data_IF_421781402703
#
_entry.id   IF_421781402703
#
_cell.length_a   1.000
_cell.length_b   1.000
_cell.length_c   1.000
_cell.angle_alpha   90.00
_cell.angle_beta   90.00
_cell.angle_gamma   90.00
#
_symmetry.space_group_name_H-M   'P 1'
#
loop_
_entity.id
_entity.type
_entity.pdbx_description
1 polymer ?
#
# COMPACT_ATOMS: atom_id res chain seq x y z
N UNK A 1 13.68 -7.68 8.77
CA UNK A 1 12.48 -6.75 8.81
C UNK A 1 12.66 -5.76 10.04
N UNK A 2 12.79 -4.21 10.05
CA UNK A 2 13.37 -3.99 11.13
C UNK A 2 12.02 -4.60 12.10
N UNK A 3 12.58 -4.07 13.15
CA UNK A 3 11.42 -4.61 14.68
C UNK A 3 10.50 -3.96 14.95
N UNK A 4 9.24 -3.93 15.37
CA UNK A 4 7.83 -3.24 15.82
C UNK A 4 8.87 -2.36 17.03
N UNK A 5 8.22 -1.40 16.67
CA UNK A 5 8.98 0.44 17.35
C UNK A 5 8.96 0.03 19.31
N UNK A 6 9.71 -0.06 19.69
CA UNK A 6 9.74 -0.32 21.06
C UNK A 6 9.64 -1.31 21.93
N UNK A 7 9.08 -1.98 20.91
CA UNK A 7 9.10 -3.88 21.49
C UNK A 7 10.22 -4.39 21.85
N UNK A 8 11.06 -4.30 21.00
CA UNK A 8 12.69 -5.61 20.82
C UNK A 8 12.06 -6.84 20.50
N UNK A 9 10.55 -7.38 19.76
CA UNK A 9 10.55 -8.25 18.99
C UNK A 9 10.30 -7.89 17.51
N UNK A 10 10.96 -9.06 16.72
CA UNK A 10 10.41 -8.81 15.37
C UNK A 10 8.92 -8.89 15.17
N UNK A 11 8.77 -7.96 13.59
CA UNK A 11 7.33 -8.20 13.24
C UNK A 11 6.79 -9.66 12.84
N UNK A 12 5.76 -9.73 13.05
CA UNK A 12 5.26 -11.38 13.06
C UNK A 12 4.02 -10.95 12.01
N UNK A 13 4.17 -10.76 10.80
CA UNK A 13 3.37 -11.04 9.30
C UNK A 13 4.35 -11.40 8.43
N UNK A 14 3.58 -11.50 7.41
CA UNK A 14 3.95 -11.72 5.81
C UNK A 14 3.92 -10.60 4.78
N UNK A 15 4.79 -10.43 4.47
CA UNK A 15 4.32 -8.73 2.61
C UNK A 15 3.16 -9.11 2.61
N UNK A 16 2.79 -10.35 1.72
CA UNK A 16 1.90 -10.63 1.05
C UNK A 16 1.58 -12.36 1.57
N UNK A 17 0.28 -12.97 1.02
CA UNK A 17 -0.09 -14.22 1.24
C UNK A 17 -0.93 -14.20 -0.15
N UNK A 18 -0.66 -15.37 -0.86
CA UNK A 18 -1.29 -16.07 -1.70
C UNK A 18 -2.06 -17.39 -1.82
N UNK A 19 -3.40 -17.32 -1.96
CA UNK A 19 -4.70 -17.96 -2.23
C UNK A 19 -4.35 -18.76 -3.41
N UNK A 20 -4.15 -20.05 -3.81
CA UNK A 20 -4.56 -20.63 -5.33
C UNK A 20 -5.95 -21.00 -5.55
N UNK A 21 -6.51 -20.46 -6.80
CA UNK A 21 -7.53 -21.05 -6.73
C UNK A 21 -7.27 -21.88 -8.26
N UNK A 22 -8.52 -22.17 -9.10
CA UNK A 22 -8.46 -23.44 -10.35
C UNK A 22 -7.75 -22.54 -11.20
N UNK A 23 -8.29 -21.33 -11.91
CA UNK A 23 -8.84 -20.57 -12.45
C UNK A 23 -7.39 -19.44 -12.30
N UNK A 24 -7.03 -18.71 -11.23
CA UNK A 24 -6.54 -17.73 -10.88
C UNK A 24 -6.46 -17.83 -9.51
N UNK A 25 -5.57 -16.48 -8.88
CA UNK A 25 -5.16 -16.24 -7.53
C UNK A 25 -5.59 -14.94 -6.90
N UNK A 26 -5.35 -15.19 -5.46
CA UNK A 26 -5.61 -14.14 -5.01
C UNK A 26 -4.48 -13.83 -4.27
N UNK A 27 -3.99 -12.16 -3.81
CA UNK A 27 -3.04 -11.81 -3.44
C UNK A 27 -3.46 -10.71 -1.64
N UNK A 28 -3.30 -11.33 -0.90
CA UNK A 28 -3.94 -10.45 0.02
C UNK A 28 -2.22 -9.77 0.41
N UNK A 29 -2.13 -8.42 0.21
CA UNK A 29 -0.85 -7.89 0.37
C UNK A 29 -1.15 -6.45 1.88
N UNK A 30 -0.28 -6.71 2.75
CA UNK A 30 -0.14 -6.09 4.09
C UNK A 30 -0.02 -4.68 3.96
N UNK A 31 -0.61 -4.32 4.78
CA UNK A 31 -0.59 -2.82 4.83
C UNK A 31 1.32 -2.06 3.89
N UNK A 32 0.99 -1.30 3.59
CA UNK A 32 2.43 -0.51 3.02
C UNK A 32 2.83 0.89 3.08
N UNK A 33 3.83 1.47 4.03
CA UNK A 33 4.21 2.66 3.70
C UNK A 33 5.03 2.99 2.90
N UNK A 34 5.74 3.91 3.02
CA UNK A 34 6.42 4.74 2.15
C UNK A 34 7.77 4.64 2.73
N UNK A 35 8.17 3.16 2.45
CA UNK A 35 9.81 2.86 3.25
C UNK A 35 10.61 2.32 2.26
N UNK A 36 12.30 3.15 2.02
CA UNK A 36 12.79 2.10 1.99
C UNK A 36 13.13 0.44 2.28
N UNK A 37 14.77 -0.06 1.35
CA UNK A 37 14.92 -1.60 1.75
C UNK A 37 14.91 -1.55 3.17
N UNK A 38 15.56 -1.11 4.10
CA UNK A 38 15.93 -1.07 5.25
C UNK A 38 14.92 -0.52 6.33
N UNK A 39 13.53 -0.33 5.72
CA UNK A 39 12.05 0.19 6.34
C UNK A 39 12.34 1.50 6.89
N UNK A 40 12.96 2.23 6.50
CA UNK A 40 12.99 4.27 6.94
C UNK A 40 11.95 4.60 6.41
N UNK A 41 11.00 5.85 6.97
CA UNK A 41 9.92 6.17 5.82
C UNK A 41 10.68 7.14 5.56
N UNK A 42 9.90 7.18 3.55
CA UNK A 42 11.03 8.50 2.59
C UNK A 42 10.20 9.16 2.06
N UNK A 43 10.49 10.44 1.77
CA UNK A 43 9.44 11.04 1.50
C UNK A 43 8.77 12.34 2.74
N UNK A 44 8.59 13.47 2.22
CA UNK A 44 8.21 14.38 3.13
C UNK A 44 6.47 14.93 2.93
N UNK A 45 5.77 14.61 1.60
CA UNK A 45 5.12 15.37 1.30
C UNK A 45 3.90 13.86 1.34
N UNK A 46 2.69 14.27 1.36
CA UNK A 46 1.46 13.06 1.07
C UNK A 46 1.44 12.54 -0.18
N UNK A 47 1.89 13.05 -1.47
CA UNK A 47 1.80 12.78 -2.71
C UNK A 47 3.48 11.68 -2.69
N UNK A 48 4.59 12.15 -2.86
CA UNK A 48 5.77 11.30 -2.17
C UNK A 48 5.73 10.14 -1.77
N UNK A 49 5.02 10.20 -0.81
CA UNK A 49 4.41 8.95 0.54
C UNK A 49 3.60 7.91 -0.13
N UNK A 50 2.52 8.75 -0.87
CA UNK A 50 1.45 7.76 -1.79
C UNK A 50 2.02 7.00 -2.70
N UNK A 51 3.23 7.49 -3.41
CA UNK A 51 3.89 7.20 -4.62
C UNK A 51 4.59 6.15 -4.05
N UNK A 52 6.01 6.34 -3.31
CA UNK A 52 6.35 5.01 -2.56
C UNK A 52 5.71 3.84 -2.39
N UNK A 53 4.30 4.14 -1.18
CA UNK A 53 3.54 3.36 -1.23
C UNK A 53 2.38 2.31 -2.55
N UNK A 54 2.18 2.99 -2.88
CA UNK A 54 1.75 2.03 -4.38
C UNK A 54 3.23 1.69 -4.88
N UNK A 55 4.57 1.95 -5.39
CA UNK A 55 5.52 1.56 -5.79
C UNK A 55 5.67 0.35 -5.36
N UNK A 56 5.49 0.19 -3.84
CA UNK A 56 6.17 -1.17 -2.96
C UNK A 56 4.91 -1.89 -3.44
N UNK A 57 3.45 -1.55 -2.95
CA UNK A 57 2.88 -2.54 -3.95
C UNK A 57 2.74 -3.18 -4.89
N UNK A 58 3.00 -2.50 -6.06
CA UNK A 58 3.71 -2.93 -7.14
C UNK A 58 4.91 -3.60 -7.51
N UNK A 59 5.72 -3.71 -6.40
CA UNK A 59 6.66 -4.44 -5.97
C UNK A 59 6.60 -5.54 -5.69
N UNK A 60 5.64 -6.03 -5.23
CA UNK A 60 5.03 -7.30 -4.50
C UNK A 60 4.01 -8.02 -5.49
N UNK A 61 3.22 -6.97 -5.87
CA UNK A 61 2.66 -7.75 -7.32
C UNK A 61 3.51 -8.32 -8.69
N UNK A 62 4.65 -7.86 -8.69
CA UNK A 62 5.74 -7.90 -10.04
C UNK A 62 6.46 -9.52 -9.67
N UNK A 63 6.30 -9.34 -8.39
CA UNK A 63 7.25 -10.47 -7.68
C UNK A 63 6.08 -11.82 -7.39
N UNK A 64 4.98 -11.47 -8.45
CA UNK A 64 3.86 -12.48 -8.27
C UNK A 64 3.60 -13.17 -9.41
N UNK A 65 4.52 -11.95 -10.91
CA UNK A 65 3.74 -12.35 -12.36
C UNK A 65 2.30 -11.40 -11.95
N UNK A 66 1.82 -10.27 -11.09
CA UNK A 66 0.73 -9.57 -11.63
C UNK A 66 1.27 -8.06 -11.39
N UNK A 67 0.32 -7.55 -11.85
CA UNK A 67 0.10 -5.94 -11.67
C UNK A 67 -0.74 -5.50 -11.32
N UNK A 68 -0.53 -3.55 -10.85
CA UNK A 68 -1.86 -2.96 -10.63
C UNK A 68 -2.71 -2.77 -11.20
N UNK A 69 -3.00 -3.35 -12.26
CA UNK A 69 -4.90 -3.33 -13.13
C UNK A 69 -4.94 -4.81 -12.39
N UNK A 70 -4.58 -5.43 -11.23
CA UNK A 70 -5.18 -6.70 -10.59
C UNK A 70 -5.47 -6.61 -9.44
N UNK A 71 -5.28 -5.21 -8.72
CA UNK A 71 -5.70 -5.00 -7.02
C UNK A 71 -7.31 -4.71 -7.53
N UNK A 72 -8.27 -5.22 -6.54
CA UNK A 72 -9.79 -5.30 -6.58
C UNK A 72 -9.86 -4.75 -5.78
N UNK A 73 -9.32 -3.66 -4.57
CA UNK A 73 -9.71 -3.31 -3.49
C UNK A 73 -8.49 -2.85 -2.99
N UNK A 74 -8.43 -1.15 -2.00
CA UNK A 74 -7.75 -0.61 -1.55
C UNK A 74 -7.98 -0.31 -0.02
N UNK A 75 -7.34 -0.53 1.31
CA UNK A 75 -7.71 0.00 2.44
C UNK A 75 -6.65 1.39 2.70
N UNK A 76 -6.81 2.40 2.47
CA UNK A 76 -6.06 3.64 2.93
C UNK A 76 -6.37 4.20 4.33
N UNK A 77 -5.31 4.51 5.01
CA UNK A 77 -4.77 4.94 6.41
C UNK A 77 -3.94 6.38 6.48
N UNK A 78 -4.48 7.52 6.45
CA UNK A 78 -4.07 8.39 6.88
C UNK A 78 -3.74 9.15 7.67
N UNK A 79 -2.98 9.96 8.27
CA UNK A 79 -2.83 10.63 9.51
C UNK A 79 -3.03 11.94 9.17
N UNK A 80 -3.36 12.38 8.16
CA UNK A 80 -4.03 14.05 7.85
C UNK A 80 -5.47 13.36 6.71
N UNK A 81 -6.37 14.41 6.96
CA UNK A 81 -7.66 14.47 5.55
C UNK A 81 -7.82 16.13 5.89
N UNK A 82 -7.26 16.56 4.68
CA UNK A 82 -7.66 18.10 3.90
C UNK A 82 -7.61 17.75 2.55
N UNK A 83 -7.79 18.81 2.05
CA UNK A 83 -8.36 19.06 0.45
C UNK A 83 -6.62 18.70 -0.28
N UNK A 84 -5.97 19.36 0.24
CA UNK A 84 -4.47 18.88 -0.41
C UNK A 84 -4.17 18.14 -0.34
N UNK A 85 -4.23 16.81 0.62
CA UNK A 85 -3.97 15.39 1.04
C UNK A 85 -4.80 14.94 0.30
N UNK A 86 -5.94 14.85 0.00
CA UNK A 86 -6.81 14.48 -0.82
C UNK A 86 -6.91 14.66 -2.01
N UNK A 87 -5.96 15.43 -2.79
CA UNK A 87 -5.30 15.86 -3.75
C UNK A 87 -4.39 15.41 -4.55
N UNK A 88 -3.49 15.03 -3.89
CA UNK A 88 -2.30 14.35 -3.94
C UNK A 88 -2.35 12.96 -3.82
N UNK A 89 -3.24 12.51 -2.83
CA UNK A 89 -3.74 10.99 -2.87
C UNK A 89 -4.11 10.55 -4.22
N UNK A 90 -5.45 11.46 -4.76
CA UNK A 90 -5.97 11.22 -6.27
C UNK A 90 -5.29 11.27 -7.53
N UNK A 91 -4.41 12.49 -7.25
CA UNK A 91 -3.56 12.46 -8.52
C UNK A 91 -2.10 11.50 -8.86
N UNK A 92 -2.00 10.79 -7.45
CA UNK A 92 -0.79 9.70 -7.55
C UNK A 92 -1.40 8.68 -7.84
N UNK A 93 -2.81 7.98 -7.50
CA UNK A 93 -3.66 7.03 -7.59
C UNK A 93 -3.72 6.69 -9.03
N UNK A 94 -4.20 8.12 -9.70
CA UNK A 94 -4.65 8.37 -11.21
C UNK A 94 -3.17 7.55 -12.16
N UNK A 95 -2.11 7.82 -11.64
CA UNK A 95 -1.06 7.38 -12.69
C UNK A 95 -1.00 5.85 -12.23
N UNK A 96 -1.38 5.33 -11.31
CA UNK A 96 -0.69 4.11 -11.21
C UNK A 96 -2.11 3.08 -12.05
N UNK A 97 -3.35 3.83 -11.27
CA UNK A 97 -4.47 2.80 -12.32
C UNK A 97 -4.74 3.72 -13.58
N UNK A 98 -4.79 2.88 -14.52
CA UNK A 98 -4.97 3.45 -15.70
C UNK A 98 -6.50 2.95 -16.41
N UNK A 99 -6.42 4.10 -17.60
CA UNK A 99 -8.31 4.04 -18.16
C UNK A 99 -9.10 4.09 -17.28
N UNK A 100 -9.39 4.64 -16.40
CA UNK A 100 -10.35 4.94 -14.73
C UNK A 100 -10.95 3.76 -14.10
N UNK A 101 -10.31 2.21 -14.07
CA UNK A 101 -10.12 1.26 -13.91
C UNK A 101 -9.54 1.53 -12.47
N UNK A 102 -10.53 2.12 -11.01
CA UNK A 102 -9.98 2.61 -9.84
C UNK A 102 -10.82 0.77 -9.29
N UNK A 103 -9.65 0.33 -8.25
CA UNK A 103 -10.13 -0.47 -6.88
C UNK A 103 -11.23 0.38 -6.26
N UNK A 104 -11.58 -0.88 -5.82
CA UNK A 104 -12.98 -0.49 -4.81
C UNK A 104 -12.28 0.36 -3.24
N UNK A 105 -12.41 1.55 -2.51
CA UNK A 105 -11.42 2.35 -2.05
C UNK A 105 -12.12 2.48 -0.84
N UNK A 106 -11.28 2.30 0.59
CA UNK A 106 -11.85 2.97 1.67
C UNK A 106 -10.25 3.78 2.13
N UNK A 107 -10.88 4.82 2.78
CA UNK A 107 -10.10 5.92 3.47
C UNK A 107 -10.55 6.22 4.49
N UNK A 108 -9.69 6.59 5.49
CA UNK A 108 -9.75 6.57 7.02
C UNK A 108 -8.49 7.30 7.75
N UNK A 109 -9.28 8.51 8.50
CA UNK A 109 -7.70 9.03 8.98
C UNK A 109 -8.13 8.13 10.78
N UNK A 110 -6.43 8.33 10.73
CA UNK A 110 -5.88 7.56 12.19
C UNK A 110 -5.20 8.54 12.84
N UNK A 111 -5.11 8.75 13.88
CA UNK A 111 -3.70 9.44 14.84
C UNK A 111 -2.42 8.80 14.61
N UNK A 112 -2.10 7.57 13.99
CA UNK A 112 -0.93 7.60 14.40
C UNK A 112 -0.65 6.45 13.24
N UNK A 113 0.18 6.34 12.55
CA UNK A 113 0.72 5.02 11.68
C UNK A 113 2.60 4.03 12.76
N UNK A 114 2.65 3.39 12.30
CA UNK A 114 3.51 2.38 13.07
C UNK A 114 4.94 3.18 12.54
N UNK A 115 5.19 3.63 11.89
CA UNK A 115 6.43 4.58 11.66
C UNK A 115 6.32 5.72 11.67
N UNK A 116 7.50 6.03 12.63
CA UNK A 116 7.13 7.62 12.95
C UNK A 116 7.41 8.23 11.29
N UNK A 117 6.45 9.44 11.18
CA UNK A 117 7.03 10.65 10.19
C UNK A 117 6.01 9.91 8.63
N UNK A 118 5.11 8.87 8.83
CA UNK A 118 4.53 8.24 8.51
C UNK A 118 3.24 9.12 7.75
N UNK A 119 2.67 9.62 6.97
CA UNK A 119 1.17 10.04 6.35
C UNK A 119 0.27 9.04 5.63
N UNK A 120 0.70 7.91 5.08
CA UNK A 120 -0.01 7.20 4.46
C UNK A 120 0.21 5.70 4.56
N UNK A 121 -0.56 4.49 4.71
CA UNK A 121 -0.03 3.33 4.68
C UNK A 121 -1.67 2.52 3.29
N UNK A 122 -1.17 1.91 2.40
CA UNK A 122 -2.34 1.22 1.95
C UNK A 122 -2.08 -0.04 2.20
N UNK A 123 -3.43 -0.77 2.06
CA UNK A 123 -3.13 -1.89 2.26
C UNK A 123 -4.42 -2.43 0.72
N UNK A 124 -3.80 -3.70 0.00
CA UNK A 124 -4.34 -4.18 -1.63
C UNK A 124 -4.79 -5.34 -1.46
N UNK A 125 -6.04 -5.77 -1.79
CA UNK A 125 -5.79 -7.17 -2.40
C UNK A 125 -6.15 -7.09 -4.17
N UNK A 126 -5.47 -8.02 -4.37
CA UNK A 126 -5.62 -8.33 -5.67
C UNK A 126 -6.02 -9.57 -6.18
N UNK A 127 -7.24 -10.06 -7.44
CA UNK A 127 -7.40 -10.82 -7.97
C UNK A 127 -6.53 -11.41 -9.26
N UNK A 128 -5.50 -12.55 -9.27
CA UNK A 128 -5.05 -12.33 -10.67
C UNK A 128 -5.30 -13.16 -11.28
N UNK A 129 -5.93 -13.82 -12.80
CA UNK A 129 -6.24 -14.67 -13.59
C UNK A 129 -4.79 -15.81 -13.63
N UNK A 130 -4.78 -16.58 -14.19
CA UNK A 130 -4.07 -17.56 -14.45
C UNK A 130 -3.41 -17.42 -16.23
#
# INVERSE_FOLDING_TARGET
MPGIKGTGIAAAFSDAVRVDHADHFVLYISGKLATDEDGNIVGRTMAEQAERALQNIKEILEQQGAGMQHIVRTLIFVTQIDAQSLREIHEVRARFFKDGRFPASTLVRTSQLVRDGGLIEIEAEAVVPR
#
